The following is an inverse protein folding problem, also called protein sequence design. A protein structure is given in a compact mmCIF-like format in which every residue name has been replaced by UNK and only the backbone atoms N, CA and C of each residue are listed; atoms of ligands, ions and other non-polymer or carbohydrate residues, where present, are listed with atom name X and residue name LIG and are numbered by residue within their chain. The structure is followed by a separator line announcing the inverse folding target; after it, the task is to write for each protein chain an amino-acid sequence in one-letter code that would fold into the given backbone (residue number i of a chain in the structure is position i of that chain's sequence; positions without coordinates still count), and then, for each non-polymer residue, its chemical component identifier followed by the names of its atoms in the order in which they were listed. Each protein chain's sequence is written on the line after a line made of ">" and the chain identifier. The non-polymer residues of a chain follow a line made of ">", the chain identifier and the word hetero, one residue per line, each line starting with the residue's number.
data_IF_659393907113
#
_entry.id   IF_659393907113
#
_cell.length_a   1.000
_cell.length_b   1.000
_cell.length_c   1.000
_cell.angle_alpha   90.00
_cell.angle_beta   90.00
_cell.angle_gamma   90.00
#
_symmetry.space_group_name_H-M   'P 1'
#
loop_
_entity.id
_entity.type
_entity.pdbx_description
1 polymer ?
#
# COMPACT_ATOMS: atom_id res chain seq x y z
N UNK A 1 12.93 -58.15 14.45
CA UNK A 1 13.25 -57.22 13.78
C UNK A 1 12.66 -55.72 13.93
N UNK A 2 12.50 -55.47 15.37
CA UNK A 2 11.98 -54.77 16.12
C UNK A 2 11.95 -53.29 16.61
N UNK A 3 13.12 -53.47 16.93
CA UNK A 3 14.31 -52.38 17.71
C UNK A 3 14.96 -51.09 17.02
N UNK A 4 14.34 -50.46 15.68
CA UNK A 4 14.65 -49.21 15.30
C UNK A 4 13.38 -48.11 14.96
N UNK A 5 12.53 -48.25 15.40
CA UNK A 5 11.51 -47.57 14.43
C UNK A 5 11.01 -46.44 15.63
N UNK A 6 11.88 -46.80 17.07
CA UNK A 6 11.26 -46.12 18.23
C UNK A 6 11.87 -45.11 18.54
N UNK A 7 13.27 -44.59 17.86
CA UNK A 7 14.04 -43.42 18.20
C UNK A 7 13.45 -42.45 16.84
N UNK A 8 12.85 -42.44 16.03
CA UNK A 8 12.62 -41.19 15.21
C UNK A 8 10.91 -40.33 15.52
N UNK A 9 10.08 -40.88 16.84
CA UNK A 9 8.74 -40.82 17.02
C UNK A 9 8.84 -39.51 17.92
N UNK A 10 10.15 -39.65 18.80
CA UNK A 10 10.29 -39.04 20.63
C UNK A 10 11.19 -37.87 20.35
N UNK A 11 11.57 -37.25 18.93
CA UNK A 11 12.34 -35.95 18.92
C UNK A 11 11.26 -34.54 18.12
N UNK A 12 9.92 -35.23 17.58
CA UNK A 12 9.55 -34.07 16.73
C UNK A 12 8.01 -33.74 17.54
N UNK A 13 7.84 -34.08 19.07
CA UNK A 13 6.99 -33.83 19.87
C UNK A 13 7.23 -32.54 20.76
N UNK A 14 8.70 -32.34 21.55
CA UNK A 14 8.69 -31.51 21.90
C UNK A 14 9.35 -30.18 21.78
N UNK A 15 9.60 -30.03 20.59
CA UNK A 15 9.90 -28.93 20.18
C UNK A 15 8.88 -27.64 19.58
N UNK A 16 7.42 -28.45 19.50
CA UNK A 16 6.42 -27.13 18.74
C UNK A 16 5.88 -26.56 19.97
N UNK A 17 6.17 -26.31 21.09
CA UNK A 17 5.41 -25.95 22.46
C UNK A 17 6.09 -24.81 23.01
N UNK A 18 6.82 -24.04 22.26
CA UNK A 18 7.72 -22.72 22.97
C UNK A 18 7.86 -21.35 22.14
N UNK A 19 7.12 -21.97 20.34
CA UNK A 19 7.53 -20.67 19.96
C UNK A 19 6.49 -19.30 20.36
N UNK A 20 6.82 -18.12 21.29
CA UNK A 20 6.56 -17.26 21.61
C UNK A 20 6.22 -16.58 20.30
N UNK A 21 4.53 -15.92 20.52
CA UNK A 21 3.72 -14.93 19.31
C UNK A 21 5.13 -13.66 18.41
N UNK A 22 5.73 -13.67 18.90
CA UNK A 22 7.16 -12.97 18.14
C UNK A 22 7.83 -13.76 17.45
N UNK A 23 8.46 -14.82 17.56
CA UNK A 23 9.16 -15.67 16.62
C UNK A 23 7.74 -16.04 15.53
N UNK A 24 6.65 -16.43 15.84
CA UNK A 24 5.60 -16.97 14.97
C UNK A 24 5.72 -15.36 13.87
N UNK A 25 5.44 -14.43 14.14
CA UNK A 25 5.43 -13.36 13.12
C UNK A 25 6.90 -13.07 12.50
N UNK A 26 8.15 -13.40 13.01
CA UNK A 26 9.17 -13.06 12.15
C UNK A 26 9.07 -14.04 11.43
N UNK A 27 8.76 -15.45 11.81
CA UNK A 27 8.42 -16.55 10.56
C UNK A 27 7.93 -16.15 9.10
N UNK A 28 6.60 -15.77 9.73
CA UNK A 28 6.34 -15.70 8.49
C UNK A 28 5.95 -14.25 7.69
N UNK A 29 6.62 -13.32 8.47
CA UNK A 29 7.37 -12.37 7.41
C UNK A 29 8.48 -12.97 6.90
N UNK A 30 9.58 -13.61 7.39
CA UNK A 30 10.60 -14.00 6.51
C UNK A 30 9.91 -14.68 5.18
N UNK A 31 9.02 -15.10 5.81
CA UNK A 31 8.52 -16.35 4.30
C UNK A 31 7.90 -15.19 3.25
N UNK A 32 7.22 -14.57 3.73
CA UNK A 32 6.53 -13.30 2.94
C UNK A 32 7.80 -12.85 1.85
N UNK A 33 8.90 -12.57 2.66
CA UNK A 33 10.12 -11.36 1.62
C UNK A 33 10.63 -12.71 1.01
N UNK A 34 10.69 -14.41 1.11
CA UNK A 34 11.34 -14.79 0.46
C UNK A 34 10.26 -15.43 -0.53
N UNK A 35 8.91 -15.31 -0.52
CA UNK A 35 8.04 -15.46 -1.64
C UNK A 35 8.17 -14.17 -2.69
N UNK A 36 7.85 -12.90 -2.36
CA UNK A 36 8.16 -11.94 -3.29
C UNK A 36 9.56 -11.92 -3.84
N UNK A 37 10.73 -12.16 -2.82
CA UNK A 37 12.43 -12.40 -3.93
C UNK A 37 11.97 -13.31 -5.07
N UNK A 38 11.55 -14.53 -4.67
CA UNK A 38 11.80 -15.46 -5.04
C UNK A 38 11.30 -15.76 -6.55
N UNK A 39 9.91 -15.19 -6.46
CA UNK A 39 8.63 -15.30 -7.21
C UNK A 39 8.38 -13.94 -8.26
N UNK A 40 8.92 -13.21 -7.34
CA UNK A 40 8.70 -11.20 -8.18
C UNK A 40 10.00 -10.52 -7.86
N UNK A 41 10.91 -10.78 -8.46
CA UNK A 41 12.64 -9.85 -8.00
C UNK A 41 12.35 -9.06 -7.99
N UNK A 42 11.62 -8.32 -9.53
CA UNK A 42 12.27 -6.72 -9.33
C UNK A 42 11.20 -6.01 -8.42
N UNK A 43 10.27 -6.23 -8.22
CA UNK A 43 9.21 -6.25 -7.22
C UNK A 43 10.02 -6.03 -5.97
N UNK A 44 10.65 -6.85 -5.23
CA UNK A 44 11.43 -7.18 -3.95
C UNK A 44 12.40 -5.92 -4.37
N UNK A 45 13.47 -6.07 -5.17
CA UNK A 45 14.79 -5.46 -5.18
C UNK A 45 14.26 -3.69 -5.16
N UNK A 46 13.26 -3.68 -5.97
CA UNK A 46 13.19 -2.50 -6.27
C UNK A 46 12.63 -1.86 -4.83
N UNK A 47 11.83 -2.06 -3.94
CA UNK A 47 11.63 -2.17 -2.93
C UNK A 47 12.80 -1.69 -1.97
N UNK A 48 13.37 -2.79 -1.57
CA UNK A 48 14.50 -2.56 -1.22
C UNK A 48 15.45 -1.72 -1.36
N UNK A 49 15.68 -0.65 -2.64
CA UNK A 49 16.56 0.26 -2.95
C UNK A 49 15.33 2.02 -2.79
N UNK A 50 13.78 1.64 -2.79
CA UNK A 50 13.24 2.81 -2.08
C UNK A 50 13.17 2.89 -0.67
N UNK A 51 13.04 1.59 -0.02
CA UNK A 51 13.38 1.65 1.45
C UNK A 51 14.80 1.92 1.80
N UNK A 52 15.70 2.33 1.13
CA UNK A 52 16.68 2.27 1.80
C UNK A 52 17.16 4.22 1.14
N UNK A 53 16.67 4.39 0.00
CA UNK A 53 16.72 5.85 0.30
C UNK A 53 15.34 6.33 0.85
N UNK A 54 14.60 5.67 1.50
CA UNK A 54 13.93 6.10 2.89
C UNK A 54 14.49 6.57 4.17
N UNK A 55 15.70 5.33 4.50
CA UNK A 55 16.49 5.82 5.45
C UNK A 55 17.05 7.18 5.51
N UNK A 56 17.50 7.16 4.38
CA UNK A 56 18.38 8.57 3.65
C UNK A 56 17.11 9.70 4.19
N UNK A 57 15.97 9.45 3.52
CA UNK A 57 15.40 10.72 3.86
C UNK A 57 14.84 11.04 5.77
N UNK A 58 15.21 9.96 6.05
CA UNK A 58 14.84 9.84 7.78
C UNK A 58 16.42 10.75 8.35
N UNK A 59 17.41 10.73 7.53
CA UNK A 59 18.77 11.54 8.20
C UNK A 59 18.56 12.88 7.42
N UNK A 60 17.78 12.96 6.17
CA UNK A 60 17.38 14.43 6.10
C UNK A 60 16.58 15.20 6.82
N UNK A 61 15.72 14.21 7.76
CA UNK A 61 15.04 15.38 8.97
C UNK A 61 15.68 16.01 9.75
N UNK A 62 17.00 14.94 10.60
CA UNK A 62 17.75 15.58 11.33
C UNK A 62 18.73 16.74 10.79
N UNK A 63 19.09 17.06 9.52
CA UNK A 63 19.84 17.59 9.11
C UNK A 63 19.65 18.89 7.80
N UNK A 64 18.68 18.78 7.55
CA UNK A 64 17.98 20.09 6.66
C UNK A 64 16.96 20.40 7.47
N UNK A 65 16.80 21.56 7.42
CA UNK A 65 16.11 22.29 8.24
C UNK A 65 15.49 23.16 7.07
N UNK A 66 14.94 22.65 5.66
CA UNK A 66 14.43 23.45 4.72
C UNK A 66 12.97 22.88 5.10
N UNK A 67 11.78 24.06 4.64
CA UNK A 67 10.41 23.49 4.86
C UNK A 67 9.79 23.90 3.76
N UNK A 68 8.66 23.06 2.96
CA UNK A 68 7.97 23.50 1.71
C UNK A 68 6.59 23.18 2.32
N UNK A 69 5.58 24.30 2.43
CA UNK A 69 4.49 24.14 2.34
C UNK A 69 4.31 23.79 4.30
N UNK A 70 4.94 24.68 5.25
CA UNK A 70 5.14 24.33 6.70
C UNK A 70 5.65 22.98 7.09
N UNK A 71 6.24 22.54 6.28
CA UNK A 71 7.11 20.98 6.68
C UNK A 71 8.28 20.52 6.18
N UNK A 72 9.05 19.75 6.75
CA UNK A 72 10.35 19.50 6.24
C UNK A 72 10.02 18.97 4.59
N UNK A 73 11.32 19.02 3.85
CA UNK A 73 11.53 18.35 2.68
C UNK A 73 11.53 16.99 2.25
N UNK A 74 12.09 16.40 3.82
CA UNK A 74 12.19 14.97 3.58
C UNK A 74 10.86 14.17 4.03
N UNK A 75 10.08 15.13 4.61
CA UNK A 75 8.70 13.98 5.13
C UNK A 75 8.11 13.43 4.18
N UNK A 76 7.58 14.42 2.98
CA UNK A 76 7.14 13.91 1.62
C UNK A 76 7.68 12.60 1.27
N UNK A 77 9.13 12.58 1.13
CA UNK A 77 9.67 11.45 0.41
C UNK A 77 9.55 10.57 1.23
N UNK A 78 9.89 10.14 2.41
CA UNK A 78 9.86 9.37 3.58
C UNK A 78 8.24 8.52 3.54
N UNK A 79 7.39 9.64 3.58
CA UNK A 79 6.03 9.07 3.74
C UNK A 79 5.57 8.04 2.04
N UNK A 80 5.88 8.51 1.24
CA UNK A 80 6.08 7.36 -0.17
C UNK A 80 7.41 6.56 -0.53
N UNK A 81 8.39 6.59 0.76
CA UNK A 81 9.41 5.41 0.18
C UNK A 81 8.10 3.84 1.08
N UNK A 82 8.16 4.65 2.25
CA UNK A 82 7.15 3.60 3.51
C UNK A 82 6.26 3.26 2.42
N UNK A 83 5.37 3.90 1.86
CA UNK A 83 4.27 3.46 1.32
C UNK A 83 4.16 2.77 -0.10
N UNK A 84 5.22 3.11 -0.91
CA UNK A 84 5.86 1.91 -2.26
C UNK A 84 6.49 0.75 -1.48
N UNK A 85 6.53 0.98 -0.78
CA UNK A 85 7.49 -0.66 -0.48
C UNK A 85 6.61 -1.20 0.27
N UNK A 86 5.53 -0.83 0.80
CA UNK A 86 4.56 -1.79 1.59
C UNK A 86 3.38 -2.50 0.36
N UNK A 87 3.45 -1.51 -0.79
CA UNK A 87 2.51 -1.48 -1.81
C UNK A 87 3.69 -2.92 -2.64
N UNK A 88 4.68 -2.25 -3.06
CA UNK A 88 5.04 -3.44 -3.62
C UNK A 88 5.62 -4.85 -3.30
N UNK A 89 5.46 -4.95 -2.49
CA UNK A 89 5.78 -6.14 -1.41
C UNK A 89 4.61 -7.25 -1.06
N UNK A 90 3.49 -6.20 -1.01
CA UNK A 90 1.98 -6.64 -1.06
C UNK A 90 1.33 -6.78 -2.57
N UNK A 91 2.19 -6.44 -3.31
CA UNK A 91 1.83 -7.07 -4.90
C UNK A 91 2.59 -8.13 -5.47
N UNK A 92 3.30 -7.84 -4.83
CA UNK A 92 4.60 -9.12 -5.24
C UNK A 92 4.17 -10.52 -4.60
N UNK A 93 3.65 -10.43 -3.36
CA UNK A 93 2.89 -11.59 -2.75
C UNK A 93 1.62 -11.85 -3.92
N UNK A 94 0.92 -11.20 -3.99
CA UNK A 94 -0.74 -11.08 -4.44
C UNK A 94 -0.28 -11.52 -6.07
N UNK A 95 0.32 -11.19 -6.60
CA UNK A 95 0.62 -11.82 -8.39
C UNK A 95 1.13 -13.08 -8.57
N UNK A 96 1.54 -13.79 -7.12
CA UNK A 96 2.09 -15.40 -6.54
C UNK A 96 0.42 -15.60 -7.11
N UNK A 97 -0.28 -15.35 -6.44
CA UNK A 97 -2.01 -16.30 -6.34
C UNK A 97 -2.89 -15.72 -7.63
N UNK A 98 -2.65 -15.19 -8.48
CA UNK A 98 -3.34 -15.22 -9.77
C UNK A 98 -2.53 -16.19 -10.51
N UNK A 99 -2.93 -16.73 -11.33
CA UNK A 99 -2.64 -17.99 -12.14
C UNK A 99 -2.37 -17.40 -13.76
N UNK A 100 -1.63 -16.87 -13.68
CA UNK A 100 -0.87 -15.66 -14.79
C UNK A 100 0.22 -16.87 -15.31
N UNK A 101 0.58 -17.13 -16.60
CA UNK A 101 1.78 -17.33 -17.23
C UNK A 101 2.74 -16.16 -16.60
N UNK A 102 4.03 -17.09 -16.66
CA UNK A 102 5.68 -16.25 -16.28
C UNK A 102 5.68 -14.70 -16.99
N UNK A 103 5.38 -15.02 -18.47
CA UNK A 103 5.55 -14.06 -19.02
C UNK A 103 4.79 -12.55 -18.56
N UNK A 104 3.61 -13.16 -18.56
CA UNK A 104 2.23 -12.20 -18.44
C UNK A 104 2.68 -11.30 -16.77
N UNK A 105 3.35 -12.55 -16.01
CA UNK A 105 3.42 -12.00 -14.60
C UNK A 105 5.40 -11.48 -14.64
N UNK A 106 5.93 -11.69 -15.20
CA UNK A 106 7.35 -10.57 -15.46
C UNK A 106 6.79 -9.30 -15.97
N UNK A 107 5.79 -8.61 -17.45
CA UNK A 107 5.57 -7.74 -17.69
C UNK A 107 4.86 -6.73 -16.40
N UNK A 108 4.05 -7.60 -15.76
CA UNK A 108 3.14 -6.87 -14.59
C UNK A 108 4.30 -6.45 -14.05
N UNK A 109 4.86 -7.20 -13.44
CA UNK A 109 5.89 -6.89 -12.16
C UNK A 109 6.83 -5.98 -12.75
N UNK A 110 7.31 -5.76 -13.73
CA UNK A 110 8.49 -4.57 -14.09
C UNK A 110 7.48 -3.78 -14.40
N UNK A 111 6.63 -3.58 -15.07
CA UNK A 111 6.14 -2.08 -15.46
C UNK A 111 5.56 -1.79 -13.82
N UNK A 112 4.64 -2.17 -12.90
CA UNK A 112 4.67 -1.47 -11.72
C UNK A 112 6.21 -1.41 -11.02
N UNK A 113 6.91 -1.82 -11.12
CA UNK A 113 8.38 -1.66 -10.17
C UNK A 113 9.23 -0.52 -10.55
N UNK A 114 8.93 -0.22 -12.17
CA UNK A 114 9.81 0.48 -12.65
C UNK A 114 9.06 2.04 -13.09
N UNK A 115 7.53 2.13 -12.88
CA UNK A 115 6.87 3.77 -12.94
C UNK A 115 6.90 3.77 -11.48
N UNK A 116 6.80 3.24 -10.46
CA UNK A 116 7.06 3.31 -8.82
C UNK A 116 7.99 3.45 -8.36
N UNK A 117 9.13 3.53 -9.44
CA UNK A 117 10.45 3.59 -8.57
C UNK A 117 10.93 4.81 -9.46
N UNK A 118 10.40 5.35 -11.08
CA UNK A 118 10.71 6.61 -11.75
C UNK A 118 9.88 7.31 -10.88
N UNK A 119 8.90 7.69 -10.17
CA UNK A 119 7.81 8.20 -9.45
C UNK A 119 8.54 8.78 -7.99
N UNK A 120 8.80 7.48 -7.84
CA UNK A 120 9.62 8.01 -6.38
C UNK A 120 10.86 8.96 -6.66
N UNK A 121 11.73 8.56 -7.40
CA UNK A 121 12.92 9.23 -7.61
C UNK A 121 12.30 10.80 -8.26
N UNK A 122 11.45 11.01 -8.82
CA UNK A 122 10.86 12.63 -9.10
C UNK A 122 10.68 13.15 -7.58
N UNK A 123 9.63 12.30 -6.97
CA UNK A 123 9.65 12.51 -5.50
C UNK A 123 10.52 13.48 -4.78
N UNK A 124 11.56 12.30 -4.70
CA UNK A 124 12.72 12.56 -3.82
C UNK A 124 14.14 13.54 -4.32
N UNK A 125 14.04 13.91 -5.39
CA UNK A 125 14.38 15.00 -6.50
C UNK A 125 13.73 16.08 -6.55
N UNK A 126 12.89 16.05 -6.56
CA UNK A 126 12.23 17.69 -6.23
C UNK A 126 11.73 17.99 -4.46
N UNK A 127 11.54 16.60 -3.58
CA UNK A 127 12.01 17.36 -2.24
C UNK A 127 13.25 17.41 -1.74
N UNK A 128 14.44 16.98 -2.62
CA UNK A 128 15.66 17.57 -2.47
C UNK A 128 16.10 19.04 -2.76
N UNK A 129 15.17 19.84 -3.70
CA UNK A 129 15.54 21.00 -4.79
C UNK A 129 14.37 21.91 -3.56
N UNK A 130 13.65 21.48 -2.71
CA UNK A 130 12.70 21.82 -1.90
C UNK A 130 11.78 22.66 -2.86
N UNK A 131 11.09 21.73 -3.66
CA UNK A 131 9.35 22.41 -4.19
C UNK A 131 8.86 20.79 -4.28
N UNK A 132 7.27 21.59 -4.76
CA UNK A 132 6.27 20.68 -4.94
C UNK A 132 6.72 19.43 -6.16
N UNK A 133 6.74 18.54 -5.69
CA UNK A 133 6.47 17.36 -6.92
C UNK A 133 4.82 16.93 -7.74
N UNK A 134 3.92 16.96 -6.77
CA UNK A 134 3.17 17.41 -7.28
C UNK A 134 1.91 18.27 -7.50
N UNK A 135 1.53 19.37 -8.59
CA UNK A 135 0.77 19.96 -8.52
C UNK A 135 2.02 21.28 -9.16
N UNK A 136 2.74 20.96 -9.06
CA UNK A 136 3.97 22.01 -9.65
C UNK A 136 4.06 22.60 -11.37
N UNK A 137 3.90 23.67 -11.75
CA UNK A 137 3.91 23.99 -12.95
C UNK A 137 4.48 25.04 -13.43
N UNK A 138 5.42 25.20 -12.31
CA UNK A 138 6.19 26.96 -11.75
C UNK A 138 7.00 27.18 -12.94
N UNK A 139 7.85 25.81 -13.55
CA UNK A 139 8.75 25.65 -14.43
C UNK A 139 8.57 24.55 -15.62
N UNK A 140 9.24 24.73 -16.95
CA UNK A 140 8.88 23.90 -17.88
C UNK A 140 9.54 22.42 -17.49
N UNK A 141 10.58 22.12 -16.69
CA UNK A 141 11.13 21.06 -16.46
C UNK A 141 9.91 20.64 -14.83
N UNK A 142 9.74 21.42 -14.30
CA UNK A 142 8.32 20.87 -13.05
C UNK A 142 7.41 20.68 -13.40
N UNK A 143 6.91 20.89 -14.60
CA UNK A 143 5.45 20.42 -15.46
C UNK A 143 6.03 19.03 -16.13
N UNK A 144 7.18 19.13 -16.44
CA UNK A 144 7.21 17.83 -17.57
C UNK A 144 7.58 16.44 -16.26
N UNK A 145 8.04 16.97 -15.18
CA UNK A 145 8.17 16.17 -14.48
C UNK A 145 6.76 15.55 -14.08
N UNK A 146 6.06 16.69 -13.51
CA UNK A 146 4.75 16.40 -12.78
C UNK A 146 3.66 15.85 -13.92
N UNK A 147 3.94 15.62 -15.15
CA UNK A 147 3.58 15.08 -16.57
C UNK A 147 3.66 13.85 -16.48
N UNK A 148 4.93 13.87 -16.19
CA UNK A 148 5.67 11.60 -16.10
C UNK A 148 4.74 10.81 -14.88
N UNK A 149 5.35 12.13 -13.99
CA UNK A 149 4.47 11.49 -12.29
C UNK A 149 2.42 10.93 -12.93
N UNK A 150 1.62 12.00 -13.80
CA UNK A 150 0.68 11.10 -14.13
C UNK A 150 0.18 10.22 -14.87
N UNK A 151 1.24 9.96 -16.14
CA UNK A 151 1.81 8.84 -16.77
C UNK A 151 1.62 7.58 -15.87
N UNK A 152 3.09 7.60 -15.11
CA UNK A 152 2.88 6.71 -14.02
C UNK A 152 2.37 6.34 -13.14
N UNK A 153 1.29 7.19 -12.11
CA UNK A 153 0.43 6.48 -11.81
C UNK A 153 -0.86 6.00 -12.46
N UNK A 154 -1.11 6.23 -13.60
CA UNK A 154 -2.12 5.76 -14.91
C UNK A 154 -1.84 4.76 -14.93
N UNK A 155 -0.66 4.41 -15.41
CA UNK A 155 -0.19 2.84 -15.73
C UNK A 155 -0.60 1.77 -14.75
N UNK A 156 -0.54 2.80 -13.58
CA UNK A 156 -0.58 1.77 -11.96
C UNK A 156 -1.61 1.13 -11.59
N UNK A 157 -2.87 2.63 -12.11
CA UNK A 157 -4.01 2.36 -12.09
C UNK A 157 -4.67 1.41 -13.04
N UNK A 158 -4.69 1.38 -14.62
CA UNK A 158 -4.86 0.60 -15.12
C UNK A 158 -4.15 -1.11 -14.64
N UNK A 159 -3.12 -1.36 -13.79
CA UNK A 159 -2.71 -2.17 -13.28
C UNK A 159 -3.63 -2.99 -12.23
N UNK A 160 -4.05 -2.06 -11.66
CA UNK A 160 -5.25 -2.33 -10.62
C UNK A 160 -6.40 -2.82 -11.10
N UNK A 161 -6.69 -2.18 -11.90
CA UNK A 161 -8.27 -2.33 -12.72
C UNK A 161 -8.16 -3.93 -13.15
N UNK A 162 -6.59 -4.18 -14.08
CA UNK A 162 -6.50 -5.69 -14.29
C UNK A 162 -6.76 -6.42 -13.20
N UNK A 163 -6.13 -6.47 -12.49
CA UNK A 163 -5.97 -7.13 -11.23
C UNK A 163 -7.37 -7.51 -10.02
N UNK A 164 -8.13 -6.36 -10.26
CA UNK A 164 -9.69 -6.17 -9.74
C UNK A 164 -10.37 -7.15 -11.38
N UNK A 165 -10.66 -6.76 -12.32
CA UNK A 165 -11.33 -7.49 -13.50
C UNK A 165 -10.45 -9.50 -13.43
N UNK A 166 -9.50 -9.49 -13.02
CA UNK A 166 -8.97 -10.79 -13.00
C UNK A 166 -9.26 -11.72 -11.46
N UNK A 167 -9.55 -10.67 -10.58
CA UNK A 167 -10.01 -11.49 -9.77
C UNK A 167 -11.24 -11.86 -9.49
N UNK A 168 -12.33 -11.63 -9.85
CA UNK A 168 -13.06 -12.07 -10.78
C UNK A 168 -13.35 -13.51 -11.79
N UNK A 169 -12.63 -12.82 -12.64
CA UNK A 169 -12.83 -13.73 -13.98
C UNK A 169 -11.90 -15.36 -13.38
N UNK A 170 -11.06 -15.11 -13.01
CA UNK A 170 -9.88 -16.28 -12.77
C UNK A 170 -9.98 -17.15 -11.39
N UNK A 171 -9.85 -18.25 -11.31
CA UNK A 171 -9.78 -19.14 -9.90
C UNK A 171 -8.55 -18.67 -9.59
N UNK A 172 -8.27 -17.56 -8.26
CA UNK A 172 -6.74 -17.52 -7.48
C UNK A 172 -6.39 -18.97 -6.93
N UNK A 173 -5.25 -18.63 -6.60
CA UNK A 173 -5.06 -19.95 -5.50
C UNK A 173 -4.40 -19.82 -3.96
N UNK A 174 -5.96 -19.43 -3.67
CA UNK A 174 -6.21 -19.20 -2.19
C UNK A 174 -7.88 -19.64 -1.77
N UNK A 175 -8.28 -19.32 -1.06
CA UNK A 175 -9.50 -19.94 -0.17
C UNK A 175 -10.72 -18.86 -1.30
N UNK A 176 -11.43 -19.00 -1.47
CA UNK A 176 -12.99 -18.24 -1.89
C UNK A 176 -12.52 -16.77 -1.11
N UNK A 177 -12.86 -16.92 0.41
CA UNK A 177 -13.51 -16.06 0.86
C UNK A 177 -12.03 -14.87 0.76
N UNK A 178 -10.50 -15.12 0.37
CA UNK A 178 -9.58 -14.53 0.52
C UNK A 178 -9.49 -13.74 -0.70
N UNK A 179 -9.74 -14.51 -1.67
CA UNK A 179 -10.25 -13.96 -3.45
C UNK A 179 -11.13 -13.10 -3.48
N UNK A 180 -12.05 -13.27 -2.34
CA UNK A 180 -13.30 -12.21 -2.22
C UNK A 180 -12.67 -10.51 -1.74
N UNK A 181 -12.14 -10.99 -0.77
CA UNK A 181 -11.22 -9.81 0.02
C UNK A 181 -10.60 -9.21 -0.69
N UNK A 182 -9.70 -10.02 -1.65
CA UNK A 182 -8.76 -9.45 -2.54
C UNK A 182 -9.48 -8.48 -3.81
N UNK A 183 -10.45 -8.97 -4.47
CA UNK A 183 -11.78 -8.07 -5.15
C UNK A 183 -12.09 -6.74 -4.20
N UNK A 184 -12.39 -7.01 -3.03
CA UNK A 184 -13.30 -6.15 -2.58
C UNK A 184 -11.57 -4.84 -2.23
N UNK A 185 -10.84 -5.31 -1.90
CA UNK A 185 -9.71 -4.22 -1.53
C UNK A 185 -8.86 -3.94 -2.94
N UNK A 186 -8.69 -4.69 -3.93
CA UNK A 186 -8.89 -3.73 -5.12
C UNK A 186 -10.10 -2.52 -5.37
N UNK A 187 -11.41 -2.73 -5.52
CA UNK A 187 -11.86 -1.56 -5.66
C UNK A 187 -12.00 -0.65 -4.83
N UNK A 188 -12.01 -1.13 -3.54
CA UNK A 188 -11.71 0.31 -2.29
C UNK A 188 -10.28 0.80 -2.97
N UNK A 189 -9.61 0.12 -3.91
CA UNK A 189 -8.14 1.01 -3.97
C UNK A 189 -8.42 1.90 -5.05
N UNK A 190 -8.64 1.58 -6.33
CA UNK A 190 -9.73 1.73 -7.41
C UNK A 190 -10.39 3.34 -6.69
N UNK A 191 -11.26 3.35 -5.61
CA UNK A 191 -11.84 4.37 -5.25
C UNK A 191 -10.49 5.16 -4.71
N UNK A 192 -10.01 4.88 -3.53
CA UNK A 192 -8.74 5.75 -3.46
C UNK A 192 -8.16 6.29 -4.65
N UNK A 193 -7.54 5.43 -5.45
CA UNK A 193 -6.92 6.35 -6.85
C UNK A 193 -7.82 7.21 -7.22
N UNK A 194 -9.11 6.94 -7.41
CA UNK A 194 -9.79 8.01 -8.00
C UNK A 194 -9.83 9.64 -7.03
N UNK A 195 -10.17 9.18 -5.69
CA UNK A 195 -9.85 10.66 -4.57
C UNK A 195 -8.37 11.29 -4.62
N UNK A 196 -7.26 10.12 -5.29
CA UNK A 196 -5.73 10.97 -5.85
C UNK A 196 -5.91 12.27 -7.37
N UNK A 197 -7.24 11.32 -7.95
CA UNK A 197 -7.92 11.93 -8.87
C UNK A 197 -8.18 13.55 -9.22
N UNK A 198 -9.07 13.65 -7.63
CA UNK A 198 -9.86 14.45 -7.47
C UNK A 198 -8.75 15.51 -7.25
N UNK A 199 -7.52 15.33 -6.04
CA UNK A 199 -6.52 16.02 -5.79
C UNK A 199 -5.59 16.58 -6.82
N UNK A 200 -5.60 16.02 -7.88
CA UNK A 200 -4.44 16.71 -9.07
C UNK A 200 -5.55 17.42 -9.57
N UNK A 201 -7.26 17.43 -9.92
CA UNK A 201 -8.09 18.15 -10.88
C UNK A 201 -8.00 19.14 -9.95
N UNK A 202 -7.97 19.61 -8.36
CA UNK A 202 -8.12 20.78 -7.87
C UNK A 202 -6.29 21.24 -7.55
N UNK A 203 -5.60 20.69 -7.90
CA UNK A 203 -4.36 20.96 -7.72
C UNK A 203 -4.10 21.27 -6.24
N UNK A 204 -4.01 20.54 -5.65
CA UNK A 204 -4.38 20.30 -3.77
C UNK A 204 -5.02 19.01 -3.16
N UNK A 205 -4.76 19.08 -1.96
CA UNK A 205 -5.83 18.34 -0.99
C UNK A 205 -6.32 19.17 -0.17
N UNK A 206 -6.26 20.20 0.49
CA UNK A 206 -6.83 20.81 1.22
C UNK A 206 -8.13 21.23 0.67
N UNK A 207 -9.48 21.47 1.22
CA UNK A 207 -10.74 22.08 1.15
C UNK A 207 -11.27 22.86 2.43
N UNK A 208 -11.54 24.15 2.01
CA UNK A 208 -12.11 25.31 2.66
C UNK A 208 -10.73 26.06 2.90
N UNK A 209 -9.68 25.49 3.41
CA UNK A 209 -8.72 26.33 3.94
C UNK A 209 -7.20 26.14 3.00
N UNK A 210 -6.31 27.16 2.95
CA UNK A 210 -5.23 27.23 2.27
C UNK A 210 -4.49 26.36 2.13
N UNK A 211 -2.84 25.96 1.47
CA UNK A 211 -1.95 24.62 1.30
C UNK A 211 -1.37 24.78 2.38
N UNK A 212 -0.58 24.45 2.61
CA UNK A 212 1.00 24.09 3.81
C UNK A 212 0.58 24.93 4.93
N UNK A 213 -0.78 24.50 5.65
CA UNK A 213 -1.15 25.05 6.78
C UNK A 213 -0.35 23.99 7.74
N UNK A 214 -0.29 24.17 8.90
CA UNK A 214 0.78 23.54 10.05
C UNK A 214 -1.07 21.88 10.47
N UNK A 215 -0.36 20.96 10.47
CA UNK A 215 -1.65 19.76 10.61
C UNK A 215 -1.19 18.52 11.64
N UNK A 216 -1.01 17.42 11.45
CA UNK A 216 -1.00 16.50 11.97
C UNK A 216 0.69 16.18 12.33
N UNK A 217 1.23 15.87 13.59
CA UNK A 217 2.89 15.54 13.00
C UNK A 217 2.60 14.21 11.93
N UNK A 218 4.10 14.15 11.68
CA UNK A 218 4.18 13.15 10.36
C UNK A 218 3.63 13.12 9.34
N UNK A 219 2.20 12.73 9.16
CA UNK A 219 0.93 12.82 8.45
C UNK A 219 0.35 14.51 7.62
N UNK A 220 0.94 15.56 8.35
CA UNK A 220 0.47 16.78 8.05
C UNK A 220 -0.80 16.88 7.69
N UNK A 221 -1.90 15.90 7.72
CA UNK A 221 -2.89 16.34 7.24
C UNK A 221 -3.91 17.43 8.34
N UNK A 222 -4.74 18.00 7.85
CA UNK A 222 -5.09 19.64 8.18
C UNK A 222 -5.66 19.21 9.28
N UNK A 223 -5.81 20.47 10.16
CA UNK A 223 -6.90 20.37 11.93
C UNK A 223 -7.84 21.11 11.40
N UNK A 224 -7.63 22.11 10.69
CA UNK A 224 -8.62 23.55 10.33
C UNK A 224 -9.62 23.63 9.07
N UNK A 225 -9.05 22.59 8.37
CA UNK A 225 -10.21 22.20 7.50
C UNK A 225 -10.35 21.18 6.88
N UNK A 226 -10.90 20.61 5.61
CA UNK A 226 -11.09 19.49 4.86
C UNK A 226 -9.71 19.13 4.41
N UNK A 227 -9.32 17.73 4.58
CA UNK A 227 -8.39 16.89 3.80
C UNK A 227 -8.35 15.61 3.26
N UNK A 228 -8.42 15.54 1.83
CA UNK A 228 -8.51 14.76 0.97
C UNK A 228 -7.75 13.32 1.20
N UNK A 229 -6.48 13.90 1.54
CA UNK A 229 -5.50 12.96 1.88
C UNK A 229 -5.91 11.60 3.02
N UNK A 230 -6.57 12.04 3.84
CA UNK A 230 -7.34 10.89 4.76
C UNK A 230 -8.07 9.87 4.04
N UNK A 231 -8.89 10.08 3.26
CA UNK A 231 -9.62 9.27 2.48
C UNK A 231 -8.67 8.42 1.66
N UNK A 232 -7.89 9.15 0.66
CA UNK A 232 -6.90 8.55 0.07
C UNK A 232 -6.39 7.72 0.69
N UNK A 233 -5.45 7.67 1.98
CA UNK A 233 -4.44 6.94 2.43
C UNK A 233 -5.07 5.70 3.30
N UNK A 234 -6.68 5.71 3.71
CA UNK A 234 -6.93 4.41 3.87
C UNK A 234 -7.62 3.73 3.02
N UNK A 235 -8.47 4.06 1.85
CA UNK A 235 -8.64 3.40 0.48
C UNK A 235 -7.51 3.07 -0.02
N UNK A 236 -6.19 3.87 -0.15
CA UNK A 236 -5.26 2.94 -0.34
C UNK A 236 -4.41 1.26 0.24
N UNK A 237 -4.94 1.46 1.61
CA UNK A 237 -4.05 0.39 2.36
C UNK A 237 -5.27 -0.59 2.52
N UNK A 238 -6.55 -0.27 1.49
CA UNK A 238 -7.61 -1.65 1.75
C UNK A 238 -7.09 -3.01 1.07
N UNK A 239 -6.12 -2.47 0.20
CA UNK A 239 -6.00 -3.90 -0.24
C UNK A 239 -4.78 -4.65 0.53
N UNK A 240 -4.03 -4.34 1.54
CA UNK A 240 -3.48 -4.95 2.66
C UNK A 240 -4.74 -5.55 3.74
N UNK A 241 -5.48 -4.20 4.02
CA UNK A 241 -5.93 -4.63 5.43
C UNK A 241 -7.24 -6.11 5.29
N UNK A 242 -8.07 -5.99 4.33
CA UNK A 242 -9.53 -6.58 3.95
C UNK A 242 -8.81 -7.89 3.39
N UNK A 243 -7.65 -7.92 2.78
CA UNK A 243 -7.11 -9.87 2.61
C UNK A 243 -6.41 -9.94 3.95
N UNK A 244 -5.89 -9.41 4.66
CA UNK A 244 -5.13 -9.80 5.51
C UNK A 244 -6.43 -9.97 7.07
N UNK A 245 -7.19 -9.64 6.93
CA UNK A 245 -8.73 -9.86 7.86
C UNK A 245 -9.14 -10.74 7.49
N UNK A 246 -9.33 -11.32 5.95
CA UNK A 246 -10.31 -12.53 5.64
C UNK A 246 -9.14 -14.07 5.75
N UNK A 247 -7.42 -13.62 5.28
CA UNK A 247 -6.86 -15.11 5.90
C UNK A 247 -6.92 -14.82 7.58
N UNK A 248 -6.37 -14.23 8.39
CA UNK A 248 -6.87 -14.14 9.61
C UNK A 248 -8.09 -14.74 10.16
N UNK A 249 -9.56 -14.54 9.74
CA UNK A 249 -10.38 -14.70 9.66
C UNK A 249 -10.80 -16.36 9.49
N UNK A 250 -9.78 -16.56 8.62
CA UNK A 250 -10.11 -18.15 8.60
C UNK A 250 -9.11 -19.10 8.91
N UNK A 251 -7.88 -18.62 9.82
CA UNK A 251 -7.33 -19.40 10.37
C UNK A 251 -7.74 -19.54 11.99
N UNK A 252 -8.13 -18.61 11.84
CA UNK A 252 -8.71 -18.15 13.77
C UNK A 252 -10.07 -18.71 13.76
N UNK A 253 -11.26 -18.44 12.99
CA UNK A 253 -12.42 -19.40 13.27
C UNK A 253 -12.78 -20.50 12.07
N UNK A 254 -13.36 -21.59 11.91
CA UNK A 254 -13.22 -22.54 11.46
C UNK A 254 -14.61 -22.20 11.03
N UNK A 255 -15.26 -21.15 10.47
CA UNK A 255 -16.30 -20.76 9.79
C UNK A 255 -16.54 -21.53 8.62
N UNK A 256 -17.78 -22.15 7.95
CA UNK A 256 -17.91 -22.47 6.27
C UNK A 256 -17.89 -21.16 5.48
N UNK A 257 -17.15 -21.83 4.35
CA UNK A 257 -17.03 -20.72 3.29
C UNK A 257 -18.33 -19.94 3.44
N UNK A 258 -19.06 -19.88 2.87
CA UNK A 258 -19.99 -18.94 2.73
C UNK A 258 -20.35 -18.04 4.25
N UNK A 259 -19.79 -18.27 5.18
CA UNK A 259 -19.95 -17.64 6.23
C UNK A 259 -18.92 -16.56 6.69
N UNK A 260 -17.99 -17.25 6.04
CA UNK A 260 -16.46 -15.91 6.09
C UNK A 260 -16.77 -15.00 4.68
N UNK A 261 -17.13 -15.19 3.74
CA UNK A 261 -17.42 -14.70 2.39
C UNK A 261 -18.34 -13.20 3.18
N UNK A 262 -19.61 -13.59 3.95
CA UNK A 262 -19.94 -12.63 4.51
C UNK A 262 -19.78 -12.15 5.58
N UNK A 263 -18.68 -12.41 6.33
CA UNK A 263 -18.30 -11.63 6.86
C UNK A 263 -17.01 -10.40 6.81
N UNK A 264 -16.42 -10.79 5.65
CA UNK A 264 -15.57 -10.31 4.96
C UNK A 264 -16.23 -9.32 4.10
N UNK A 265 -17.33 -9.62 3.36
CA UNK A 265 -17.74 -8.66 2.92
C UNK A 265 -18.50 -7.57 3.64
N UNK A 266 -18.90 -7.58 4.76
CA UNK A 266 -19.59 -6.98 5.95
C UNK A 266 -18.31 -6.25 6.18
N UNK A 267 -17.73 -6.51 6.81
CA UNK A 267 -16.41 -5.98 6.42
C UNK A 267 -15.57 -4.65 6.12
N UNK A 268 -15.80 -5.34 4.60
CA UNK A 268 -15.25 -4.14 3.78
C UNK A 268 -16.24 -3.11 3.22
N UNK A 269 -17.56 -3.32 3.67
CA UNK A 269 -18.52 -2.51 3.41
C UNK A 269 -18.23 -1.46 4.50
N UNK A 270 -18.42 -1.81 5.69
CA UNK A 270 -17.72 -0.65 6.83
C UNK A 270 -16.75 0.04 6.73
N UNK A 271 -15.95 -0.63 5.87
CA UNK A 271 -14.21 0.08 5.93
C UNK A 271 -14.81 0.62 4.82
N UNK A 272 -15.40 0.49 3.81
CA UNK A 272 -15.98 1.46 2.64
C UNK A 272 -16.67 2.56 3.28
N UNK A 273 -17.50 2.30 3.85
CA UNK A 273 -18.26 3.38 4.42
C UNK A 273 -17.64 4.56 4.96
N UNK A 274 -16.91 3.93 6.14
CA UNK A 274 -15.86 4.78 6.74
C UNK A 274 -15.38 5.80 5.79
N UNK A 275 -14.49 5.15 4.65
CA UNK A 275 -13.84 6.04 3.75
C UNK A 275 -14.20 7.32 2.98
N UNK A 276 -15.64 6.65 2.71
CA UNK A 276 -16.60 7.58 1.96
C UNK A 276 -17.20 8.66 2.96
N UNK A 277 -17.50 8.37 4.04
CA UNK A 277 -18.04 9.42 5.12
C UNK A 277 -16.40 10.28 5.69
N UNK A 278 -15.32 9.88 5.40
CA UNK A 278 -13.98 10.56 5.40
C UNK A 278 -13.48 11.53 4.19
N UNK A 279 -14.01 11.10 2.98
CA UNK A 279 -14.16 11.40 1.83
C UNK A 279 -15.16 12.49 2.07
N UNK A 280 -16.60 12.65 2.21
CA UNK A 280 -17.37 13.70 2.48
C UNK A 280 -17.05 14.36 3.46
N UNK A 281 -16.87 14.19 4.75
CA UNK A 281 -16.45 15.43 5.46
C UNK A 281 -15.52 16.26 5.20
N UNK A 282 -14.32 15.59 4.54
CA UNK A 282 -13.10 16.33 4.15
C UNK A 282 -13.92 17.24 2.87
N UNK A 283 -14.81 16.93 1.95
CA UNK A 283 -15.32 17.65 0.95
C UNK A 283 -16.25 18.59 1.43
N UNK A 284 -17.01 18.81 2.49
CA UNK A 284 -17.10 19.93 3.82
C UNK A 284 -15.87 20.85 4.21
N UNK A 285 -15.15 20.58 3.91
CA UNK A 285 -14.04 21.53 4.80
C UNK A 285 -14.13 21.30 6.15
N UNK A 286 -14.57 19.47 6.43
CA UNK A 286 -13.96 19.46 7.88
C UNK A 286 -13.02 18.62 7.98
N UNK A 287 -12.49 19.08 9.03
CA UNK A 287 -11.04 18.69 9.41
C UNK A 287 -11.58 16.90 10.04
N UNK A 288 -10.17 16.14 9.88
CA UNK A 288 -10.61 14.77 10.00
C UNK A 288 -10.04 14.54 11.38
N UNK A 289 -9.87 15.28 12.19
CA UNK A 289 -9.44 15.58 13.69
C UNK A 289 -8.71 17.11 13.95
N UNK A 290 -10.29 17.49 14.66
CA UNK A 290 -9.83 18.89 15.35
C UNK A 290 -8.96 18.87 16.25
N UNK A 291 -8.56 19.92 17.01
CA UNK A 291 -7.85 20.75 18.30
C UNK A 291 -8.14 22.11 18.22
#
# INVERSE_FOLDING_TARGET
>A
MENLISIFVKNDQSSSENLTNHSLVGIKLKRLFSIVKDQSPVLYWISIVISLLGLFCIVGLFIDERTLLGVNVWLKPLKFSISISIYLITLGYLVTKYPYSQKKKAIINHLTAWTLLLEFLIIFYQGSRGVQSHYNVATPLDGILFMFMGIFVGINVLTMVLFLIDAIRLKLRVAKSVQWAIFLGWLIVIFGSWVGGQMISQLGHNVGVAEGQEGLPLVNWSVKGGDLRVAHFFALHGIQIIPLFAMWLGHRWKFPQGKQIWVVSLFALMFALVIGYIFYQAKQGVPFIAF
#
